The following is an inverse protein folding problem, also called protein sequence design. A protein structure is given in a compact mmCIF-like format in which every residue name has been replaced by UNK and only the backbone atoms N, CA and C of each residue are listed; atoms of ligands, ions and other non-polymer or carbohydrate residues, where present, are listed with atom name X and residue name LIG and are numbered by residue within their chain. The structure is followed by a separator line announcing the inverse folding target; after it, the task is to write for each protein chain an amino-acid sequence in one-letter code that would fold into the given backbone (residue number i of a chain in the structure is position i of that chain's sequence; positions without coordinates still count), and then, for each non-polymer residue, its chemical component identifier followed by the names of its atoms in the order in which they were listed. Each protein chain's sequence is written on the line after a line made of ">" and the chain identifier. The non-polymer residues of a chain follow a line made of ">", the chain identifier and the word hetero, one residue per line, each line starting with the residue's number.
data_IF_910900733712
#
_entry.id   IF_910900733712
#
_cell.length_a   1.000
_cell.length_b   1.000
_cell.length_c   1.000
_cell.angle_alpha   90.00
_cell.angle_beta   90.00
_cell.angle_gamma   90.00
#
_symmetry.space_group_name_H-M   'P 1'
#
loop_
_entity.id
_entity.type
_entity.pdbx_description
1 polymer ?
#
# COMPACT_ATOMS: atom_id res chain seq x y z
N UNK A 1 77.01 -44.85 8.86
CA UNK A 1 76.34 -46.26 8.44
C UNK A 1 74.74 -45.16 8.93
N UNK A 2 74.05 -44.97 7.34
CA UNK A 2 73.19 -45.40 6.79
C UNK A 2 71.88 -45.33 7.82
N UNK A 3 70.85 -44.50 7.28
CA UNK A 3 69.90 -44.90 5.98
C UNK A 3 69.49 -43.61 5.37
N UNK A 4 68.93 -43.45 3.93
CA UNK A 4 68.53 -42.70 3.56
C UNK A 4 66.34 -43.35 3.70
N UNK A 5 65.89 -42.56 3.73
CA UNK A 5 64.40 -43.08 3.69
C UNK A 5 63.72 -41.57 3.08
N UNK A 6 63.65 -41.82 1.25
CA UNK A 6 62.60 -41.23 0.79
C UNK A 6 60.92 -40.97 1.17
N UNK A 7 60.42 -40.30 1.22
CA UNK A 7 59.20 -39.72 1.00
C UNK A 7 58.89 -39.72 -0.18
N UNK A 8 58.06 -40.13 -0.73
CA UNK A 8 57.32 -39.78 -2.18
C UNK A 8 55.80 -38.48 -1.78
N UNK A 9 55.84 -37.26 -2.04
CA UNK A 9 54.96 -36.54 -2.08
C UNK A 9 54.08 -36.90 -3.04
N UNK A 10 52.41 -37.23 -2.81
CA UNK A 10 52.20 -37.43 -3.57
C UNK A 10 51.03 -36.15 -3.90
N UNK A 11 51.14 -35.80 -4.60
CA UNK A 11 50.47 -34.70 -5.31
C UNK A 11 49.15 -34.71 -5.93
N UNK A 12 48.21 -34.42 -4.70
CA UNK A 12 46.12 -34.65 -5.23
C UNK A 12 45.96 -33.47 -5.67
N UNK A 13 45.62 -33.55 -7.00
CA UNK A 13 45.25 -32.65 -8.15
C UNK A 13 43.94 -32.79 -8.16
N UNK A 14 43.20 -31.84 -7.25
CA UNK A 14 42.03 -31.77 -6.95
C UNK A 14 41.47 -30.85 -8.33
N UNK A 15 40.93 -31.75 -9.22
CA UNK A 15 40.10 -31.14 -10.46
C UNK A 15 39.00 -30.16 -10.30
N UNK A 16 39.01 -29.15 -10.22
CA UNK A 16 37.67 -28.41 -9.90
C UNK A 16 36.71 -28.28 -11.28
N UNK A 17 35.95 -29.27 -11.26
CA UNK A 17 34.71 -28.73 -12.20
C UNK A 17 34.43 -27.59 -12.81
N UNK A 18 34.47 -26.78 -13.86
CA UNK A 18 33.90 -25.60 -13.79
C UNK A 18 32.58 -25.50 -14.25
N UNK A 19 31.60 -27.09 -13.91
CA UNK A 19 30.71 -27.12 -14.02
C UNK A 19 29.46 -26.77 -12.83
N UNK A 20 30.19 -26.94 -12.19
CA UNK A 20 29.86 -26.71 -10.80
C UNK A 20 29.68 -24.79 -10.44
N UNK A 21 30.44 -24.63 -10.83
CA UNK A 21 30.09 -22.61 -10.41
C UNK A 21 28.65 -22.43 -11.52
N UNK A 22 28.24 -23.25 -12.89
CA UNK A 22 27.81 -22.35 -13.63
C UNK A 22 26.34 -22.24 -13.20
N UNK A 23 25.96 -23.47 -12.43
CA UNK A 23 24.61 -24.29 -11.75
C UNK A 23 24.49 -23.05 -10.19
N UNK A 24 25.05 -22.54 -9.66
CA UNK A 24 25.28 -21.49 -8.87
C UNK A 24 24.25 -20.42 -8.88
N UNK A 25 25.24 -19.66 -9.94
CA UNK A 25 25.22 -18.78 -10.44
C UNK A 25 23.37 -17.91 -11.16
N UNK A 26 23.10 -19.51 -12.17
CA UNK A 26 21.59 -19.49 -12.40
C UNK A 26 20.49 -19.60 -11.46
N UNK A 27 20.45 -20.13 -10.40
CA UNK A 27 19.85 -20.25 -8.92
C UNK A 27 19.88 -18.88 -8.47
N UNK A 28 21.02 -17.83 -8.27
CA UNK A 28 20.40 -15.93 -8.03
C UNK A 28 19.82 -15.70 -8.70
N UNK A 29 19.86 -15.67 -10.20
CA UNK A 29 18.99 -14.80 -10.67
C UNK A 29 17.46 -14.99 -10.69
N UNK A 30 16.77 -16.70 -9.99
CA UNK A 30 15.52 -16.45 -9.95
C UNK A 30 14.92 -15.64 -8.71
N UNK A 31 15.40 -15.30 -7.91
CA UNK A 31 14.83 -13.82 -7.22
C UNK A 31 14.49 -12.91 -7.04
N UNK A 32 15.07 -12.39 -7.79
CA UNK A 32 15.39 -10.90 -8.14
C UNK A 32 13.71 -10.62 -8.94
N UNK A 33 12.44 -10.77 -8.56
CA UNK A 33 11.61 -10.42 -9.08
C UNK A 33 10.57 -9.83 -8.00
N UNK A 34 9.89 -8.92 -7.55
CA UNK A 34 9.06 -8.47 -7.43
C UNK A 34 8.73 -7.03 -7.32
N UNK A 35 8.98 -5.82 -7.79
CA UNK A 35 9.28 -4.87 -8.19
C UNK A 35 8.47 -4.21 -9.46
N UNK A 36 7.55 -5.17 -10.21
CA UNK A 36 6.63 -4.83 -11.13
C UNK A 36 5.32 -5.02 -10.98
N UNK A 37 4.81 -5.44 -9.67
CA UNK A 37 3.64 -5.94 -9.22
C UNK A 37 2.73 -4.59 -8.81
N UNK A 38 3.27 -3.53 -8.93
CA UNK A 38 2.24 -2.51 -8.52
C UNK A 38 2.08 -1.24 -8.76
N UNK A 39 2.35 -1.12 -10.22
CA UNK A 39 1.73 -0.25 -10.90
C UNK A 39 0.56 -0.59 -11.74
N UNK A 40 -0.24 -1.33 -11.46
CA UNK A 40 -1.61 -1.50 -12.00
C UNK A 40 -2.28 -1.09 -10.95
N UNK A 41 -3.40 -0.68 -11.05
CA UNK A 41 -4.89 -0.52 -10.59
C UNK A 41 -4.99 -1.93 -10.32
N UNK A 42 -5.35 -2.16 -8.86
CA UNK A 42 -5.73 -3.16 -7.86
C UNK A 42 -7.34 -3.86 -8.82
N UNK A 43 -7.25 -4.95 -8.79
CA UNK A 43 -9.14 -5.37 -9.19
C UNK A 43 -9.56 -4.68 -8.60
N UNK A 44 -11.31 -4.92 -9.31
CA UNK A 44 -12.46 -4.19 -8.68
C UNK A 44 -12.52 -4.78 -7.39
N UNK A 45 -12.46 -5.40 -6.91
CA UNK A 45 -12.35 -5.74 -5.36
C UNK A 45 -11.38 -5.92 -4.63
N UNK A 46 -10.57 -5.99 -5.26
CA UNK A 46 -9.03 -5.06 -3.98
C UNK A 46 -9.10 -3.65 -3.75
N UNK A 47 -9.52 -2.71 -5.25
CA UNK A 47 -9.63 -1.14 -5.00
C UNK A 47 -10.95 -1.32 -4.34
N UNK A 48 -12.33 -1.55 -4.29
CA UNK A 48 -13.39 -1.42 -3.07
C UNK A 48 -13.06 -2.00 -1.76
N UNK A 49 -12.02 -2.51 -2.11
CA UNK A 49 -11.47 -3.27 0.13
C UNK A 49 -10.84 -2.00 0.20
N UNK A 50 -9.56 -1.41 -0.53
CA UNK A 50 -8.46 -0.50 -0.01
C UNK A 50 -9.53 0.69 0.08
N UNK A 51 -10.12 1.62 -0.77
CA UNK A 51 -11.24 2.90 -0.32
C UNK A 51 -11.94 2.48 0.59
N UNK A 52 -12.36 1.31 0.93
CA UNK A 52 -13.96 0.74 2.36
C UNK A 52 -13.13 1.08 3.16
N UNK A 53 -11.82 0.14 3.48
CA UNK A 53 -10.75 -0.01 4.67
C UNK A 53 -10.53 1.46 4.49
N UNK A 54 -9.83 2.65 4.03
CA UNK A 54 -9.36 3.55 4.05
C UNK A 54 -10.69 4.43 4.61
N UNK A 55 -12.06 4.68 4.33
CA UNK A 55 -12.88 5.71 4.58
C UNK A 55 -13.08 5.42 5.62
N UNK A 56 -13.66 3.85 5.98
CA UNK A 56 -13.87 3.62 7.44
C UNK A 56 -13.11 3.72 8.28
N UNK A 57 -11.03 3.91 8.36
CA UNK A 57 -10.77 4.09 9.55
C UNK A 57 -10.61 5.50 9.34
N UNK A 58 -10.86 6.14 8.44
CA UNK A 58 -11.02 7.55 8.64
C UNK A 58 -12.23 8.35 9.30
N UNK A 59 -13.42 7.86 9.08
CA UNK A 59 -14.77 7.57 9.71
C UNK A 59 -14.50 7.21 11.03
N UNK A 60 -13.86 6.19 11.60
CA UNK A 60 -13.28 5.27 13.35
C UNK A 60 -12.68 6.92 13.44
N UNK A 61 -11.89 7.63 13.38
CA UNK A 61 -10.71 8.77 13.34
C UNK A 61 -11.29 9.78 13.52
N UNK A 62 -12.91 9.93 13.30
CA UNK A 62 -13.71 11.20 13.47
C UNK A 62 -14.67 11.17 14.28
N UNK A 63 -15.46 9.79 14.28
CA UNK A 63 -16.27 9.79 15.27
C UNK A 63 -15.34 9.55 16.59
N UNK A 64 -14.22 8.90 16.87
CA UNK A 64 -13.63 9.17 18.15
C UNK A 64 -12.63 9.97 18.26
N UNK A 65 -12.41 11.04 17.74
CA UNK A 65 -11.52 12.07 17.90
C UNK A 65 -9.97 11.65 17.89
N UNK A 66 -9.73 10.08 17.74
CA UNK A 66 -8.89 8.81 17.79
C UNK A 66 -8.05 9.12 16.30
N UNK A 67 -7.27 9.90 16.25
CA UNK A 67 -6.31 9.71 14.47
C UNK A 67 -5.12 8.83 14.58
N UNK A 68 -4.98 8.14 15.76
CA UNK A 68 -3.81 7.07 15.76
C UNK A 68 -3.84 6.25 14.92
N UNK A 69 -4.93 5.41 14.48
CA UNK A 69 -5.11 3.96 14.02
C UNK A 69 -4.77 4.75 12.69
N UNK A 70 -5.58 5.64 12.06
CA UNK A 70 -5.57 6.09 11.16
C UNK A 70 -4.50 6.41 10.57
N UNK A 71 -3.63 7.12 11.23
CA UNK A 71 -1.89 8.29 10.69
C UNK A 71 -1.39 6.61 10.84
N UNK A 72 -1.15 5.54 11.39
CA UNK A 72 -0.08 4.77 11.47
C UNK A 72 -0.69 3.99 9.49
N UNK A 73 -1.67 3.87 8.71
CA UNK A 73 -2.01 3.15 7.97
C UNK A 73 -1.68 4.53 6.73
N UNK A 74 -1.35 5.28 7.26
CA UNK A 74 -0.83 6.31 6.03
C UNK A 74 0.55 6.07 5.66
N UNK A 75 0.90 6.41 4.09
CA UNK A 75 1.86 6.53 3.37
C UNK A 75 3.58 7.18 4.44
N UNK A 76 4.19 6.68 4.22
CA UNK A 76 5.52 7.72 5.29
C UNK A 76 5.77 9.35 4.94
N UNK A 77 5.74 9.90 3.83
CA UNK A 77 5.77 10.63 3.64
C UNK A 77 4.94 11.93 4.22
N UNK A 78 3.68 11.33 4.12
CA UNK A 78 2.07 11.91 4.52
C UNK A 78 2.86 11.90 6.33
N UNK A 79 2.51 10.77 7.19
CA UNK A 79 2.77 10.49 8.39
C UNK A 79 4.01 11.30 8.86
N UNK A 80 5.02 11.99 8.34
CA UNK A 80 6.44 13.00 8.19
C UNK A 80 5.44 14.38 8.29
N UNK A 81 4.59 14.67 7.84
CA UNK A 81 4.47 15.95 7.13
C UNK A 81 2.62 16.53 8.35
N UNK A 82 1.86 15.01 8.69
CA UNK A 82 1.14 14.81 9.52
C UNK A 82 0.85 14.40 10.92
N UNK A 83 0.80 14.66 11.98
CA UNK A 83 0.64 13.99 13.30
C UNK A 83 -0.37 13.59 13.56
N UNK A 84 -0.76 12.18 14.42
CA UNK A 84 -2.30 12.20 14.69
C UNK A 84 -3.14 13.60 15.12
N UNK A 85 -2.81 14.62 15.67
CA UNK A 85 -3.13 15.41 16.55
C UNK A 85 -3.69 17.23 14.82
N UNK A 86 -2.49 16.97 14.06
CA UNK A 86 -2.52 17.28 13.62
C UNK A 86 -3.55 17.31 12.29
N UNK A 87 -3.60 15.93 12.10
CA UNK A 87 -4.62 15.31 11.20
C UNK A 87 -6.28 15.70 11.68
N UNK A 88 -6.49 15.42 13.41
CA UNK A 88 -7.60 16.13 14.30
C UNK A 88 -8.10 17.57 14.20
N UNK A 89 -7.02 18.04 14.06
CA UNK A 89 -7.13 19.85 13.97
C UNK A 89 -7.87 19.96 12.62
N UNK A 90 -7.01 18.96 10.95
CA UNK A 90 -7.41 19.39 10.11
C UNK A 90 -8.84 19.12 9.53
N UNK A 91 -9.41 17.61 10.09
CA UNK A 91 -10.60 17.63 9.69
C UNK A 91 -11.47 17.74 11.57
N UNK A 92 -11.23 18.73 11.53
CA UNK A 92 -12.49 19.53 13.12
C UNK A 92 -13.46 19.44 12.78
N UNK A 93 -13.73 19.93 11.78
CA UNK A 93 -15.44 19.97 11.22
C UNK A 93 -16.33 18.95 10.80
N UNK A 94 -15.41 17.77 11.00
CA UNK A 94 -15.95 16.41 10.88
C UNK A 94 -16.59 15.88 11.96
N UNK A 95 -15.34 15.88 13.04
CA UNK A 95 -15.54 15.66 14.61
C UNK A 95 -16.73 16.84 14.82
N UNK A 96 -16.31 17.85 15.04
CA UNK A 96 -17.80 18.74 15.58
C UNK A 96 -19.17 18.46 15.11
N UNK A 97 -19.28 18.82 13.69
CA UNK A 97 -20.56 18.01 12.97
C UNK A 97 -20.84 16.75 13.54
N UNK A 98 -20.09 15.95 14.09
CA UNK A 98 -20.68 14.25 14.34
C UNK A 98 -21.00 13.59 13.04
N UNK A 99 -20.26 13.77 11.68
CA UNK A 99 -20.57 13.18 10.55
C UNK A 99 -20.02 11.69 10.95
N UNK A 100 -20.85 10.96 10.56
CA UNK A 100 -20.78 9.67 10.07
C UNK A 100 -21.48 9.28 9.26
N UNK A 101 -20.58 8.11 8.34
CA UNK A 101 -20.37 7.47 7.45
C UNK A 101 -20.49 6.04 7.38
N UNK A 102 -20.59 5.80 8.19
CA UNK A 102 -20.46 3.89 8.26
C UNK A 102 -21.28 3.18 7.36
N UNK A 103 -22.69 3.99 7.31
CA UNK A 103 -23.22 2.79 6.09
C UNK A 103 -22.28 2.87 4.29
N UNK A 104 -21.58 3.18 4.44
CA UNK A 104 -20.78 2.96 3.32
C UNK A 104 -20.08 1.95 3.08
N UNK A 105 -19.94 0.63 4.17
CA UNK A 105 -19.74 -0.64 4.04
C UNK A 105 -20.89 -1.55 3.69
N UNK A 106 -22.20 -1.13 3.18
CA UNK A 106 -23.17 -1.83 2.79
C UNK A 106 -23.30 -1.12 1.31
N UNK A 107 -22.73 -0.27 0.71
CA UNK A 107 -22.75 -0.05 -0.65
C UNK A 107 -21.35 -0.09 -1.50
N UNK A 108 -21.70 -0.19 -2.75
CA UNK A 108 -20.72 -0.20 -3.69
C UNK A 108 -20.25 0.62 -3.87
N UNK A 109 -19.08 1.64 -4.35
CA UNK A 109 -18.54 2.74 -4.73
C UNK A 109 -18.97 3.05 -6.35
N UNK A 110 -18.95 4.10 -6.80
CA UNK A 110 -18.98 4.72 -7.75
C UNK A 110 -17.98 5.49 -7.72
N UNK A 111 -17.23 4.70 -9.24
CA UNK A 111 -15.58 5.45 -9.61
C UNK A 111 -16.20 6.58 -10.63
N UNK A 112 -15.93 7.70 -10.83
CA UNK A 112 -15.50 8.62 -11.84
C UNK A 112 -14.78 9.86 -11.51
N UNK A 113 -13.30 9.92 -12.10
CA UNK A 113 -13.63 8.67 -13.30
C UNK A 113 -12.72 7.48 -12.70
N UNK A 114 -13.09 6.66 -14.05
CA UNK A 114 -12.52 5.11 -13.50
C UNK A 114 -11.26 5.74 -12.96
N UNK A 115 -10.46 4.65 -11.83
CA UNK A 115 -9.57 4.79 -11.19
C UNK A 115 -8.19 4.49 -12.09
N UNK A 116 -7.36 5.23 -11.58
CA UNK A 116 -5.72 5.27 -12.98
C UNK A 116 -4.51 5.21 -11.83
N UNK A 117 -3.17 4.93 -12.37
CA UNK A 117 -2.05 4.78 -12.07
C UNK A 117 -1.77 6.46 -12.76
N UNK A 118 -0.84 7.38 -12.46
CA UNK A 118 -0.27 8.55 -13.01
C UNK A 118 1.06 8.16 -13.23
N UNK A 119 1.66 9.62 -14.07
CA UNK A 119 3.25 9.21 -14.64
C UNK A 119 4.21 8.94 -13.42
N UNK A 120 3.84 9.60 -11.68
CA UNK A 120 4.65 9.27 -10.46
C UNK A 120 4.32 7.89 -9.81
N UNK A 121 3.45 7.30 -11.10
CA UNK A 121 3.04 5.61 -9.74
C UNK A 121 2.05 6.29 -8.95
N UNK A 122 1.30 7.20 -8.83
CA UNK A 122 0.32 6.98 -7.69
C UNK A 122 -1.25 6.74 -8.23
N UNK A 123 -1.48 6.21 -7.47
CA UNK A 123 -3.58 5.29 -7.95
C UNK A 123 -4.06 6.49 -7.26
N UNK A 124 -4.83 7.19 -8.20
CA UNK A 124 -5.63 7.82 -8.35
C UNK A 124 -7.30 7.12 -8.33
N UNK A 125 -8.23 7.49 -7.18
CA UNK A 125 -9.30 7.25 -7.05
C UNK A 125 -10.52 8.28 -6.57
N UNK A 126 -11.59 8.28 -7.20
CA UNK A 126 -12.26 9.33 -7.33
C UNK A 126 -13.95 8.69 -7.64
N UNK A 127 -15.00 9.21 -6.57
CA UNK A 127 -15.97 8.76 -6.83
C UNK A 127 -16.87 8.91 -5.50
N UNK A 128 -17.74 8.01 -5.32
CA UNK A 128 -19.02 8.25 -4.75
C UNK A 128 -19.50 7.09 -3.67
N UNK A 129 -20.08 7.23 -2.85
CA UNK A 129 -20.89 6.07 -2.21
C UNK A 129 -22.23 6.72 -2.82
N UNK A 130 -23.60 5.96 -3.07
CA UNK A 130 -24.45 6.90 -3.24
C UNK A 130 -25.26 6.42 -2.20
N UNK A 131 -24.64 6.87 -0.52
CA UNK A 131 -25.98 6.64 0.40
C UNK A 131 -26.78 7.85 0.58
N UNK A 132 -27.62 7.62 1.25
CA UNK A 132 -29.01 8.41 1.15
C UNK A 132 -29.30 8.61 2.59
N UNK A 133 -29.55 9.71 2.97
CA UNK A 133 -30.14 11.25 2.56
C UNK A 133 -28.83 11.62 1.68
N UNK A 134 -27.61 11.56 2.40
CA UNK A 134 -26.45 12.23 2.08
C UNK A 134 -25.16 11.21 1.15
N UNK A 135 -24.88 11.41 0.19
CA UNK A 135 -24.19 11.23 -0.29
C UNK A 135 -22.12 11.17 0.46
N UNK A 136 -21.42 10.12 0.55
CA UNK A 136 -19.79 10.31 0.57
C UNK A 136 -19.61 10.28 -0.80
N UNK A 137 -18.72 11.98 -1.03
CA UNK A 137 -17.53 11.57 -1.94
C UNK A 137 -15.95 11.89 -1.54
N UNK A 138 -15.43 11.07 -2.10
CA UNK A 138 -14.00 10.48 -2.09
C UNK A 138 -12.97 11.51 -3.46
N UNK A 139 -12.23 11.37 -2.98
CA UNK A 139 -10.86 11.89 -3.77
C UNK A 139 -9.06 11.62 -3.29
N UNK A 140 -8.88 10.37 -3.53
CA UNK A 140 -7.82 9.45 -2.84
C UNK A 140 -6.86 9.42 -3.60
N UNK A 141 -5.40 9.60 -2.97
CA UNK A 141 -4.28 9.34 -4.07
C UNK A 141 -3.62 8.27 -3.03
N UNK A 142 -2.97 7.46 -3.28
CA UNK A 142 -2.11 6.08 -3.07
C UNK A 142 -0.67 6.44 -3.60
N UNK A 143 0.23 5.63 -2.72
CA UNK A 143 1.43 5.30 -3.37
C UNK A 143 1.98 3.72 -3.04
N UNK A 144 3.16 3.10 -3.39
CA UNK A 144 3.13 1.90 -3.68
C UNK A 144 4.21 1.85 -2.33
N UNK A 145 3.90 1.33 -1.04
CA UNK A 145 4.87 1.31 0.21
C UNK A 145 4.85 -0.13 0.71
N UNK A 146 6.00 -0.84 0.85
CA UNK A 146 6.24 -2.08 1.47
C UNK A 146 5.32 -3.17 1.10
N UNK A 147 5.24 -3.06 -0.28
CA UNK A 147 4.44 -4.05 -1.42
C UNK A 147 3.04 -3.47 -0.83
N UNK A 148 2.29 -2.42 -0.26
CA UNK A 148 0.74 -2.46 -0.45
C UNK A 148 0.59 -0.95 -0.42
N UNK A 149 -0.49 -0.50 -1.30
CA UNK A 149 -1.24 1.07 -1.87
C UNK A 149 -1.19 1.53 -0.23
N UNK A 150 -0.82 2.72 0.02
CA UNK A 150 -1.09 3.49 0.88
C UNK A 150 -1.04 5.10 0.76
N UNK A 151 -2.20 5.42 1.64
CA UNK A 151 -2.77 6.61 1.26
C UNK A 151 -1.69 7.54 1.19
N UNK A 152 -1.73 8.89 0.38
CA UNK A 152 -1.18 9.92 0.06
C UNK A 152 -1.53 10.94 0.16
N UNK A 153 -2.80 11.05 -0.22
CA UNK A 153 -3.93 12.48 -0.28
C UNK A 153 -5.52 11.91 -0.05
N UNK A 154 -5.89 12.68 1.27
CA UNK A 154 -7.02 12.54 1.41
C UNK A 154 -8.02 13.62 0.80
N UNK A 155 -9.29 13.52 0.67
CA UNK A 155 -10.53 14.47 0.11
C UNK A 155 -11.55 14.28 0.90
N UNK A 156 -12.40 14.51 1.11
CA UNK A 156 -13.74 13.63 1.62
C UNK A 156 -14.67 14.38 1.80
N UNK A 157 -16.34 14.71 0.75
CA UNK A 157 -17.19 15.67 1.26
C UNK A 157 -18.19 14.85 1.10
N UNK A 158 -19.21 15.44 2.29
CA UNK A 158 -20.63 14.99 2.45
C UNK A 158 -21.55 15.95 1.19
N UNK A 159 -22.32 15.60 0.30
CA UNK A 159 -23.59 16.21 0.17
C UNK A 159 -24.82 15.52 -0.12
N UNK A 160 -26.02 16.14 -0.29
CA UNK A 160 -27.33 15.77 -0.24
C UNK A 160 -27.31 15.12 -1.62
N UNK A 161 -28.02 14.04 -1.19
CA UNK A 161 -28.24 12.80 -2.24
C UNK A 161 -28.67 13.52 -3.39
N UNK A 162 -29.19 13.50 -4.82
CA UNK A 162 -30.20 14.41 -5.78
C UNK A 162 -31.49 13.51 -5.15
N UNK A 163 -32.41 14.91 -5.26
CA UNK A 163 -33.96 13.88 -5.34
C UNK A 163 -34.04 13.25 -6.70
N UNK A 164 -34.70 12.29 -6.85
CA UNK A 164 -35.36 12.36 -8.08
C UNK A 164 -36.68 12.91 -8.71
#
# INVERSE_FOLDING_TARGET
>A
MSAVARRVGMFVSRSVCPRACLAVLVAVLAFAQPALAQSRVPSERGLEALVKATLLTFNDANVTGNFTVFHAKLAKPFRQQFTPERLQETFKSFVEQQIDFDAIAAYKPVYDPAASVDGDGRLLVKGHFPTEPTRVLFDLAFIPSDGEWKLISIHVKTERAPQP
#
